data_IF_845707298582
#
_entry.id   IF_845707298582
#
_cell.length_a   1.000
_cell.length_b   1.000
_cell.length_c   1.000
_cell.angle_alpha   90.00
_cell.angle_beta   90.00
_cell.angle_gamma   90.00
#
_symmetry.space_group_name_H-M   'P 1'
#
loop_
_entity.id
_entity.type
_entity.pdbx_description
1 polymer ?
#
# COMPACT_ATOMS: atom_id res chain seq x y z
N UNK A 1 -16.74 -36.28 6.09
CA UNK A 1 -16.60 -36.32 7.35
C UNK A 1 -15.29 -35.14 7.39
N UNK A 2 -15.66 -33.91 6.78
CA UNK A 2 -14.77 -32.38 6.28
C UNK A 2 -14.64 -32.12 7.80
N UNK A 3 -12.98 -32.40 7.37
CA UNK A 3 -12.15 -31.59 8.48
C UNK A 3 -11.84 -29.72 8.64
N UNK A 4 -12.67 -29.41 8.77
CA UNK A 4 -12.88 -27.58 9.01
C UNK A 4 -11.65 -27.46 9.77
N UNK A 5 -10.34 -27.22 9.68
CA UNK A 5 -9.14 -26.64 10.54
C UNK A 5 -9.45 -24.89 10.39
N UNK A 6 -9.79 -24.43 11.43
CA UNK A 6 -9.96 -23.15 11.52
C UNK A 6 -8.90 -22.95 12.94
N UNK A 7 -7.93 -22.76 11.59
CA UNK A 7 -6.54 -22.37 12.83
C UNK A 7 -5.89 -21.30 12.65
N UNK A 8 -6.69 -19.69 13.36
CA UNK A 8 -6.00 -18.83 12.48
C UNK A 8 -5.12 -18.67 14.58
N UNK A 9 -4.36 -19.45 14.82
CA UNK A 9 -3.37 -18.87 15.84
C UNK A 9 -2.04 -18.41 15.03
N UNK A 10 -1.65 -17.89 14.55
CA UNK A 10 -0.13 -17.63 14.16
C UNK A 10 0.41 -16.77 15.27
N UNK A 11 1.73 -16.85 15.62
CA UNK A 11 2.61 -16.05 16.56
C UNK A 11 2.65 -16.36 18.01
N UNK A 12 2.53 -18.00 18.39
CA UNK A 12 3.42 -18.02 19.94
C UNK A 12 4.75 -18.02 18.41
N UNK A 13 6.14 -17.14 19.55
CA UNK A 13 7.21 -17.27 19.85
C UNK A 13 7.91 -18.57 19.33
N UNK A 14 8.41 -18.63 18.07
CA UNK A 14 8.96 -19.67 17.33
C UNK A 14 10.65 -19.02 17.34
N UNK A 15 11.30 -20.19 17.80
CA UNK A 15 12.31 -19.74 17.99
C UNK A 15 13.07 -20.41 16.93
N UNK A 16 13.98 -20.27 16.21
CA UNK A 16 14.60 -20.57 14.57
C UNK A 16 16.14 -20.69 15.56
N UNK A 17 16.38 -21.91 14.94
CA UNK A 17 17.61 -22.82 15.18
C UNK A 17 18.20 -23.84 13.89
N UNK A 18 19.59 -22.66 14.02
CA UNK A 18 20.45 -22.42 12.97
C UNK A 18 21.75 -23.38 12.99
N UNK A 19 22.25 -23.96 12.68
CA UNK A 19 22.71 -25.45 12.53
C UNK A 19 23.99 -24.76 11.62
N UNK A 20 25.01 -24.51 11.51
CA UNK A 20 25.98 -24.31 10.06
C UNK A 20 26.64 -25.20 10.55
N UNK A 21 27.94 -24.56 9.16
CA UNK A 21 29.24 -25.72 8.65
C UNK A 21 28.35 -26.87 7.59
N UNK A 22 27.12 -26.83 6.60
CA UNK A 22 26.61 -27.17 5.74
C UNK A 22 26.55 -27.16 4.61
N UNK A 23 27.29 -28.11 3.57
CA UNK A 23 27.30 -27.69 2.13
C UNK A 23 25.61 -27.40 1.69
N UNK A 24 25.15 -26.33 1.18
CA UNK A 24 24.07 -26.46 0.98
C UNK A 24 23.93 -26.55 -0.72
N UNK A 25 22.69 -27.36 -1.22
CA UNK A 25 22.92 -27.72 -2.98
C UNK A 25 21.56 -28.21 -2.74
N UNK A 26 20.85 -27.43 -4.07
CA UNK A 26 19.31 -27.52 -4.09
C UNK A 26 18.66 -25.99 -4.72
N UNK A 27 17.52 -26.31 -5.88
CA UNK A 27 16.89 -25.25 -5.70
C UNK A 27 16.13 -24.48 -4.76
N UNK A 28 15.64 -23.43 -4.50
CA UNK A 28 14.77 -23.20 -3.49
C UNK A 28 13.98 -22.02 -4.72
N UNK A 29 12.51 -22.51 -4.53
CA UNK A 29 11.19 -21.37 -5.08
C UNK A 29 11.29 -20.53 -4.08
N UNK A 30 11.88 -18.97 -5.04
CA UNK A 30 11.54 -17.78 -3.99
C UNK A 30 9.75 -17.23 -4.30
N UNK A 31 9.51 -17.21 -3.08
CA UNK A 31 8.15 -16.46 -2.41
C UNK A 31 8.17 -14.87 -3.07
N UNK A 32 7.10 -14.61 -3.35
CA UNK A 32 6.40 -13.14 -3.45
C UNK A 32 7.23 -12.07 -2.68
N UNK A 33 7.77 -10.87 -2.99
CA UNK A 33 8.49 -9.98 -2.85
C UNK A 33 7.22 -9.07 -1.80
N UNK A 34 7.40 -9.44 -0.23
CA UNK A 34 6.04 -8.43 0.63
C UNK A 34 5.99 -7.18 0.32
N UNK A 35 7.00 -6.24 -0.33
CA UNK A 35 6.58 -4.82 -0.37
C UNK A 35 5.91 -4.49 -1.82
N UNK A 36 6.43 -5.43 -2.45
CA UNK A 36 5.33 -5.54 -3.98
C UNK A 36 4.21 -5.74 -3.69
N UNK A 37 4.12 -6.85 -2.87
CA UNK A 37 2.52 -7.09 -2.95
C UNK A 37 2.16 -5.99 -2.19
N UNK A 38 2.16 -5.27 -1.07
CA UNK A 38 1.68 -4.64 -0.73
C UNK A 38 1.10 -3.58 -0.94
N UNK A 39 2.35 -2.32 -1.98
CA UNK A 39 2.16 -2.20 -3.32
C UNK A 39 0.64 -2.24 -4.41
N UNK A 40 1.27 -3.38 -4.70
CA UNK A 40 -0.09 -3.80 -5.65
C UNK A 40 -1.23 -4.19 -5.20
N UNK A 41 -1.77 -4.04 -3.77
CA UNK A 41 -2.87 -4.11 -2.72
C UNK A 41 -3.34 -3.09 -2.88
N UNK A 42 -2.60 -2.22 -2.38
CA UNK A 42 -3.05 -0.64 -2.44
C UNK A 42 -3.27 0.01 -4.25
N UNK A 43 -2.43 -0.55 -4.76
CA UNK A 43 -2.94 -0.21 -6.45
C UNK A 43 -4.26 -0.62 -7.22
N UNK A 44 -4.84 -2.14 -6.36
CA UNK A 44 -6.05 -2.53 -6.37
C UNK A 44 -7.21 -1.12 -6.48
N UNK A 45 -6.89 -0.78 -5.95
CA UNK A 45 -8.55 0.32 -5.64
C UNK A 45 -8.62 1.44 -6.77
N UNK A 46 -7.39 1.45 -7.68
CA UNK A 46 -7.39 2.08 -9.08
C UNK A 46 -8.28 1.80 -9.74
N UNK A 47 -8.90 0.24 -9.96
CA UNK A 47 -9.81 -0.17 -10.82
C UNK A 47 -11.05 -0.70 -9.87
N UNK A 48 -12.27 -0.60 -10.64
CA UNK A 48 -13.41 -1.74 -10.37
C UNK A 48 -13.47 -2.72 -10.94
N UNK A 49 -12.66 -3.48 -12.09
CA UNK A 49 -12.20 -4.64 -12.50
C UNK A 49 -11.63 -6.06 -11.07
N UNK A 50 -11.92 -7.13 -11.67
CA UNK A 50 -10.96 -8.01 -10.78
C UNK A 50 -9.69 -8.05 -11.30
N UNK A 51 -9.01 -8.46 -10.23
CA UNK A 51 -7.20 -7.89 -10.00
C UNK A 51 -7.35 -9.89 -9.47
N UNK A 52 -6.50 -10.49 -10.27
CA UNK A 52 -5.66 -11.51 -9.80
C UNK A 52 -4.44 -10.96 -9.50
N UNK A 53 -3.71 -11.56 -8.27
CA UNK A 53 -2.15 -11.52 -7.92
C UNK A 53 -1.12 -12.88 -8.30
N UNK A 54 -0.84 -13.49 -8.24
CA UNK A 54 -0.53 -14.61 -8.11
C UNK A 54 1.05 -14.60 -7.21
N UNK A 55 1.57 -15.30 -6.32
CA UNK A 55 2.59 -15.55 -5.78
C UNK A 55 2.64 -14.51 -4.55
N UNK A 56 1.53 -14.45 -4.00
CA UNK A 56 1.48 -12.89 -2.92
C UNK A 56 1.86 -14.05 -1.70
N UNK A 57 2.80 -13.68 -0.92
CA UNK A 57 3.58 -14.39 0.50
C UNK A 57 2.79 -13.96 1.61
N UNK A 58 2.45 -15.22 2.18
CA UNK A 58 1.58 -15.28 3.59
C UNK A 58 2.47 -14.73 4.72
N UNK A 59 2.04 -13.59 5.01
CA UNK A 59 2.84 -12.71 5.72
C UNK A 59 1.95 -11.71 6.88
N UNK A 60 1.82 -11.17 8.02
CA UNK A 60 1.22 -10.95 8.30
C UNK A 60 1.27 -9.49 7.99
N UNK A 61 2.20 -8.77 7.86
CA UNK A 61 1.87 -7.57 6.99
C UNK A 61 0.86 -7.62 5.63
N UNK A 62 0.68 -8.56 4.94
CA UNK A 62 0.14 -8.85 3.85
C UNK A 62 -1.92 -8.90 4.61
N UNK A 63 -1.58 -10.20 5.93
CA UNK A 63 -2.97 -9.94 6.37
C UNK A 63 -3.55 -8.63 6.72
N UNK A 64 -2.69 -7.83 7.37
CA UNK A 64 -2.68 -6.46 7.81
C UNK A 64 -3.66 -5.37 6.59
N UNK A 65 -2.91 -5.68 5.44
CA UNK A 65 -3.30 -4.71 4.31
C UNK A 65 -4.96 -5.15 3.82
N UNK A 66 -4.86 -6.73 3.38
CA UNK A 66 -5.90 -7.23 3.16
C UNK A 66 -7.30 -6.89 4.11
N UNK A 67 -6.83 -7.02 5.37
CA UNK A 67 -8.10 -6.45 6.33
C UNK A 67 -8.31 -4.81 6.51
N UNK A 68 -7.37 -4.11 6.07
CA UNK A 68 -7.66 -2.10 5.91
C UNK A 68 -8.44 -2.49 3.87
N UNK A 69 -8.38 -2.76 3.15
CA UNK A 69 -8.84 -3.41 1.92
C UNK A 69 -10.60 -3.70 2.13
N UNK A 70 -10.48 -5.17 3.16
CA UNK A 70 -11.80 -5.18 3.19
C UNK A 70 -12.76 -4.15 4.03
N UNK A 71 -11.61 -3.52 5.15
CA UNK A 71 -12.50 -2.58 5.74
C UNK A 71 -13.82 -1.24 4.55
N UNK A 72 -12.37 -1.33 3.70
CA UNK A 72 -12.84 -0.08 2.84
C UNK A 72 -13.86 -0.92 1.95
N UNK A 73 -14.31 -2.06 1.97
CA UNK A 73 -15.49 -2.70 1.34
C UNK A 73 -14.74 -3.42 0.22
N UNK A 74 -14.03 -3.74 -0.32
CA UNK A 74 -12.31 -4.61 -1.24
C UNK A 74 -13.31 -6.36 -0.66
N UNK A 75 -13.94 -6.88 -2.03
CA UNK A 75 -13.73 -8.47 -1.74
C UNK A 75 -12.55 -9.21 -1.76
N UNK A 76 -12.04 -9.89 -0.92
CA UNK A 76 -10.94 -10.70 -1.43
C UNK A 76 -11.45 -12.17 -1.05
N UNK A 77 -10.81 -13.01 -1.74
CA UNK A 77 -10.72 -14.36 -1.67
C UNK A 77 -9.45 -14.86 -1.68
N UNK A 78 -8.54 -15.26 -1.17
CA UNK A 78 -7.05 -15.84 -1.20
C UNK A 78 -7.71 -18.06 -1.50
N UNK A 79 -6.68 -18.06 -1.99
CA UNK A 79 -6.39 -19.39 -2.69
C UNK A 79 -4.88 -19.40 -2.64
N UNK A 80 -3.92 -20.50 -1.78
CA UNK A 80 -2.89 -20.45 -1.46
C UNK A 80 -2.30 -19.65 -1.59
N UNK A 81 -1.50 -19.10 -2.35
CA UNK A 81 -0.32 -18.05 -2.90
C UNK A 81 -1.18 -17.14 -3.92
N UNK A 82 -2.78 -17.43 -4.05
CA UNK A 82 -3.59 -16.31 -5.01
C UNK A 82 -4.64 -15.57 -4.03
N UNK A 83 -4.43 -14.28 -4.82
CA UNK A 83 -5.52 -13.31 -4.31
C UNK A 83 -6.24 -12.65 -5.14
N UNK A 84 -7.24 -13.00 -5.18
CA UNK A 84 -8.72 -12.11 -6.00
C UNK A 84 -8.92 -10.91 -5.59
N UNK A 85 -8.99 -10.06 -5.81
CA UNK A 85 -9.50 -8.61 -5.40
C UNK A 85 -10.58 -8.21 -6.61
N UNK A 86 -11.63 -7.90 -5.55
CA UNK A 86 -12.93 -7.04 -6.14
C UNK A 86 -12.99 -5.86 -5.64
N UNK A 87 -12.89 -4.92 -6.61
CA UNK A 87 -12.91 -3.20 -5.29
C UNK A 87 -14.17 -2.28 -6.35
N UNK A 88 -15.41 -2.60 -6.63
CA UNK A 88 -15.89 -2.61 -7.27
C UNK A 88 -16.97 -1.69 -6.22
N UNK A 89 -17.17 -2.40 -4.91
CA UNK A 89 -18.12 -1.37 -3.81
C UNK A 89 -17.06 -1.02 -2.73
N UNK A 90 -16.22 -0.12 -2.99
CA UNK A 90 -15.99 1.01 -2.44
C UNK A 90 -16.47 2.00 -1.23
N UNK A 91 -16.11 1.69 -0.07
CA UNK A 91 -17.04 2.99 0.63
C UNK A 91 -15.76 3.62 0.99
N UNK A 92 -15.97 4.60 0.66
CA UNK A 92 -15.13 6.32 1.64
C UNK A 92 -15.69 6.12 2.79
N UNK A 93 -14.38 5.88 4.03
CA UNK A 93 -15.01 5.95 5.20
C UNK A 93 -13.64 5.93 6.20
N UNK A 94 -13.61 6.89 7.49
CA UNK A 94 -12.28 6.50 8.53
C UNK A 94 -11.89 5.12 8.71
N UNK A 95 -10.64 4.84 8.43
CA UNK A 95 -10.38 3.76 8.76
C UNK A 95 -9.76 3.69 10.41
N UNK A 96 -10.27 2.42 10.89
CA UNK A 96 -10.38 1.94 12.40
C UNK A 96 -8.33 2.32 12.22
N UNK A 97 -8.27 3.17 13.39
CA UNK A 97 -6.69 3.64 14.04
C UNK A 97 -5.76 1.85 14.07
N UNK A 98 -6.58 0.72 15.24
CA UNK A 98 -5.75 0.18 15.22
C UNK A 98 -5.28 -1.02 13.87
N UNK A 99 -6.33 -0.45 12.65
CA UNK A 99 -5.99 -1.11 11.75
C UNK A 99 -4.69 -0.70 11.08
N UNK A 100 -4.59 0.48 10.76
CA UNK A 100 -3.63 1.39 10.05
C UNK A 100 -2.27 1.34 11.22
N UNK A 101 -2.44 1.20 12.22
CA UNK A 101 -1.04 1.40 13.37
C UNK A 101 -0.01 0.27 13.02
N UNK A 102 0.94 0.42 13.21
CA UNK A 102 2.09 -0.88 12.83
C UNK A 102 2.04 -1.55 11.06
N UNK A 103 1.09 -0.79 10.72
CA UNK A 103 1.35 -0.75 9.07
C UNK A 103 1.08 0.66 8.03
N UNK A 104 2.67 0.82 7.87
CA UNK A 104 3.05 2.25 7.23
C UNK A 104 2.20 2.02 5.63
N UNK A 105 2.91 1.05 5.04
CA UNK A 105 2.07 0.28 3.70
C UNK A 105 0.37 0.83 3.68
N UNK A 106 -0.30 0.78 4.68
CA UNK A 106 -1.63 1.40 4.69
C UNK A 106 -1.67 3.14 4.33
N UNK A 107 -0.73 3.74 3.88
CA UNK A 107 -0.85 5.13 3.52
C UNK A 107 -1.03 4.83 2.08
N UNK A 108 -0.14 4.20 1.35
CA UNK A 108 -0.19 4.15 0.08
C UNK A 108 -1.64 3.91 -0.35
N UNK A 109 -2.65 3.80 0.33
CA UNK A 109 -4.37 3.85 -0.15
C UNK A 109 -4.60 5.06 -0.55
N UNK A 110 -4.23 6.19 0.15
CA UNK A 110 -4.54 7.87 0.42
C UNK A 110 -4.11 7.93 -1.28
N UNK A 111 -3.24 7.49 -1.99
CA UNK A 111 -2.90 8.01 -3.21
C UNK A 111 -4.07 7.60 -4.30
N UNK A 112 -4.30 6.09 -4.00
CA UNK A 112 -5.68 5.36 -5.60
C UNK A 112 -6.92 5.51 -4.73
N UNK A 113 -7.46 6.08 -3.55
CA UNK A 113 -8.61 6.29 -3.15
C UNK A 113 -8.48 7.90 -3.57
N UNK A 114 -7.86 8.30 -3.49
CA UNK A 114 -8.01 10.12 -3.87
C UNK A 114 -8.20 10.47 -5.46
N UNK A 115 -7.33 9.82 -6.49
CA UNK A 115 -7.56 9.73 -7.41
C UNK A 115 -8.67 8.79 -8.23
N UNK A 116 -9.14 8.11 -7.98
CA UNK A 116 -10.50 7.80 -7.94
C UNK A 116 -11.95 7.97 -7.91
N UNK A 117 -11.72 8.05 -6.03
CA UNK A 117 -13.16 8.87 -5.87
C UNK A 117 -13.03 10.40 -5.45
N UNK A 118 -12.03 10.69 -5.89
CA UNK A 118 -12.09 12.27 -5.14
C UNK A 118 -11.29 12.95 -4.14
N UNK A 119 -11.75 11.87 -2.72
CA UNK A 119 -11.44 12.02 -1.51
C UNK A 119 -10.79 10.51 -0.92
N UNK A 120 -9.81 11.07 0.50
CA UNK A 120 -9.47 9.99 0.83
C UNK A 120 -9.30 9.81 2.93
N UNK A 121 -9.65 9.66 3.25
CA UNK A 121 -9.09 9.64 5.19
C UNK A 121 -8.28 8.14 5.62
N UNK A 122 -6.70 8.81 5.32
CA UNK A 122 -6.23 7.69 6.17
C UNK A 122 -5.75 8.10 7.79
N UNK A 123 -5.83 7.57 8.88
CA UNK A 123 -4.87 7.34 9.96
C UNK A 123 -3.43 7.54 9.79
N UNK A 124 -2.62 8.66 10.06
CA UNK A 124 -1.06 8.55 10.51
C UNK A 124 -0.55 7.40 10.57
N UNK A 125 0.09 7.19 9.81
CA UNK A 125 0.77 5.85 10.14
C UNK A 125 1.60 5.62 11.73
N UNK A 126 1.64 4.56 12.22
CA UNK A 126 2.07 4.65 13.77
C UNK A 126 3.56 4.61 13.61
N UNK A 127 4.42 4.60 14.42
CA UNK A 127 5.93 4.49 14.33
C UNK A 127 6.54 3.53 14.18
N UNK A 128 7.09 3.11 12.93
CA UNK A 128 7.90 2.11 13.15
C UNK A 128 8.77 2.17 14.13
N UNK A 129 9.31 1.27 14.50
CA UNK A 129 10.77 1.28 15.59
C UNK A 129 11.91 1.88 14.76
N UNK A 130 11.93 1.90 13.69
CA UNK A 130 13.14 1.89 12.95
C UNK A 130 13.30 3.77 12.73
N UNK A 131 12.88 4.52 13.15
CA UNK A 131 13.04 6.02 12.96
C UNK A 131 11.52 7.01 12.56
N UNK A 132 11.99 7.94 12.64
CA UNK A 132 10.97 8.98 11.86
C UNK A 132 11.40 8.77 10.27
N UNK A 133 10.03 8.34 9.62
CA UNK A 133 9.43 8.74 8.08
C UNK A 133 8.40 9.49 8.41
N UNK A 134 9.21 10.76 7.71
CA UNK A 134 7.98 11.91 7.78
C UNK A 134 7.21 11.49 6.18
N UNK A 135 5.70 11.91 6.41
CA UNK A 135 4.86 11.60 5.20
C UNK A 135 4.74 13.36 3.82
N UNK A 136 5.23 13.90 4.73
CA UNK A 136 6.01 15.41 3.74
C UNK A 136 5.78 15.04 2.10
N UNK A 137 6.82 14.24 1.98
CA UNK A 137 7.13 13.87 0.58
C UNK A 137 5.59 13.36 -0.17
N UNK A 138 5.00 12.58 0.62
CA UNK A 138 3.72 12.57 0.21
C UNK A 138 2.94 13.59 -0.03
N UNK A 139 2.60 14.11 0.97
CA UNK A 139 1.70 15.24 0.71
C UNK A 139 2.34 16.54 -0.10
N UNK A 140 3.06 16.81 -0.06
CA UNK A 140 3.71 18.12 -0.83
C UNK A 140 3.62 17.39 -2.29
N UNK A 141 3.73 16.30 -2.77
CA UNK A 141 3.10 15.85 -4.35
C UNK A 141 1.64 15.70 -4.39
N UNK A 142 0.92 15.27 -3.73
CA UNK A 142 -0.11 15.25 -3.64
C UNK A 142 -0.73 16.38 -3.78
N UNK A 143 -0.44 17.86 -2.84
CA UNK A 143 -1.09 19.08 -3.11
C UNK A 143 -0.45 19.46 -4.75
N UNK A 144 0.56 19.18 -4.75
CA UNK A 144 1.58 19.59 -6.19
C UNK A 144 0.19 19.13 -7.34
N UNK A 145 -0.54 17.84 -7.50
CA UNK A 145 -1.36 17.37 -7.91
C UNK A 145 -2.41 17.89 -8.10
N UNK A 146 -2.91 18.79 -7.54
CA UNK A 146 -4.46 19.34 -6.65
C UNK A 146 -4.77 18.86 -6.10
N UNK A 147 -4.82 18.17 -4.86
CA UNK A 147 -5.13 17.88 -3.88
C UNK A 147 -5.16 18.75 -2.81
N UNK A 148 -6.57 19.02 -2.02
CA UNK A 148 -6.28 19.96 -0.58
C UNK A 148 -6.08 18.79 0.13
N UNK A 149 -4.78 19.28 1.34
CA UNK A 149 -4.66 18.01 2.55
C UNK A 149 -4.77 18.81 3.59
N UNK A 150 -5.67 17.85 4.81
CA UNK A 150 -5.97 18.92 5.71
C UNK A 150 -5.33 17.23 7.25
N UNK A 151 -5.03 17.87 7.94
CA UNK A 151 -4.34 16.55 9.34
C UNK A 151 -4.95 16.79 10.62
N UNK A 152 -5.79 16.54 10.57
CA UNK A 152 -7.27 16.54 11.88
C UNK A 152 -6.64 15.78 12.96
N UNK A 153 -6.68 15.45 13.83
CA UNK A 153 -6.62 14.08 15.14
C UNK A 153 -5.56 12.97 14.60
N UNK A 154 -4.68 13.33 14.07
CA UNK A 154 -4.34 11.99 13.47
C UNK A 154 -4.37 11.68 12.57
N UNK A 155 -5.14 12.07 11.66
CA UNK A 155 -5.99 11.40 10.05
C UNK A 155 -5.68 12.22 9.76
N UNK A 156 -5.34 12.18 8.28
CA UNK A 156 -4.70 12.68 7.06
C UNK A 156 -6.06 12.69 6.33
N UNK A 157 -6.88 14.15 5.58
CA UNK A 157 -8.16 14.19 4.87
C UNK A 157 -7.37 14.53 3.84
N UNK A 158 -7.60 14.15 2.64
CA UNK A 158 -7.61 14.64 1.26
C UNK A 158 -8.55 14.50 0.41
N UNK A 159 -8.45 15.62 -0.16
CA UNK A 159 -10.01 15.95 -1.59
C UNK A 159 -9.31 16.60 -2.68
N UNK A 160 -9.94 16.53 -3.73
CA UNK A 160 -10.01 17.50 -4.64
C UNK A 160 -10.04 18.97 -4.52
N UNK A 161 -9.42 19.88 -4.78
CA UNK A 161 -9.72 20.84 -4.91
C UNK A 161 -11.14 21.49 -5.51
N UNK A 162 -12.19 22.28 -4.91
CA UNK A 162 -13.78 22.00 -5.23
C UNK A 162 -13.61 22.73 -6.47
N UNK A 163 -14.42 22.53 -7.64
CA UNK A 163 -14.84 22.59 -8.75
C UNK A 163 -13.79 21.80 -10.23
N UNK A 164 -12.86 20.88 -9.18
CA UNK A 164 -12.14 20.00 -10.32
C UNK A 164 -13.03 18.25 -10.28
N UNK A 165 -13.05 17.58 -11.58
CA UNK A 165 -13.17 16.08 -11.24
C UNK A 165 -12.20 15.39 -10.89
N UNK A 166 -10.52 15.87 -11.00
CA UNK A 166 -9.74 15.15 -11.20
C UNK A 166 -8.62 15.68 -10.57
N UNK A 167 -7.69 15.01 -9.90
CA UNK A 167 -5.96 15.57 -10.19
C UNK A 167 -5.24 15.80 -11.74
N UNK A 168 -4.59 16.92 -11.79
CA UNK A 168 -3.70 17.16 -12.61
C UNK A 168 -2.53 17.24 -12.42
N UNK A 169 -2.08 16.73 -13.67
CA UNK A 169 -0.59 16.84 -14.36
C UNK A 169 0.14 17.61 -13.49
N UNK A 170 1.15 17.47 -12.64
CA UNK A 170 1.94 18.77 -11.97
C UNK A 170 3.91 17.80 -12.10
N UNK A 171 4.96 19.18 -11.99
CA UNK A 171 6.36 18.49 -12.10
C UNK A 171 6.52 18.14 -10.68
N UNK A 172 6.60 17.73 -10.56
CA UNK A 172 7.17 17.08 -8.64
C UNK A 172 8.50 16.53 -8.68
N UNK A 173 9.13 17.66 -7.87
CA UNK A 173 10.00 16.96 -7.18
C UNK A 173 10.44 16.83 -6.01
N UNK A 174 10.89 16.01 -5.40
CA UNK A 174 10.97 15.53 -3.94
C UNK A 174 12.47 15.73 -3.44
N UNK A 175 12.03 16.36 -2.50
CA UNK A 175 13.23 16.85 -1.52
C UNK A 175 14.31 16.09 -0.82
N UNK A 176 13.78 14.80 -0.57
CA UNK A 176 13.99 14.04 -0.24
C UNK A 176 13.79 12.41 -0.77
N UNK A 177 15.07 11.32 -1.02
CA UNK A 177 14.34 10.16 -1.85
C UNK A 177 13.59 9.57 -1.42
N UNK A 178 12.63 8.97 -1.46
CA UNK A 178 11.16 8.48 -0.67
C UNK A 178 10.77 7.41 -1.91
N UNK A 179 10.73 5.85 -1.35
CA UNK A 179 9.93 4.88 -2.41
C UNK A 179 8.34 5.47 -2.18
N UNK A 180 8.07 5.11 -1.03
CA UNK A 180 6.67 5.29 -0.71
C UNK A 180 5.78 6.10 -1.05
N UNK A 181 6.40 7.98 -1.12
CA UNK A 181 6.27 8.85 -1.84
C UNK A 181 6.04 8.50 -3.04
N UNK A 182 6.86 8.16 -4.00
CA UNK A 182 6.96 7.92 -5.35
C UNK A 182 5.57 6.65 -5.71
N UNK A 183 5.90 5.78 -5.10
CA UNK A 183 4.61 5.03 -4.97
C UNK A 183 3.15 5.66 -5.04
N UNK A 184 3.00 6.35 -3.79
CA UNK A 184 2.01 6.42 -3.73
C UNK A 184 1.56 8.07 -5.04
N UNK A 185 2.62 8.63 -5.53
CA UNK A 185 2.19 9.61 -6.31
C UNK A 185 2.27 8.67 -7.81
N UNK A 186 2.88 7.99 -7.97
CA UNK A 186 2.91 6.84 -9.39
C UNK A 186 1.14 6.78 -9.29
N UNK A 187 0.24 6.44 -8.19
CA UNK A 187 -0.98 6.03 -8.04
C UNK A 187 -2.02 6.94 -8.24
N UNK A 188 -1.45 7.97 -7.67
CA UNK A 188 -2.48 9.11 -7.62
C UNK A 188 -1.93 9.84 -9.21
N UNK A 189 -1.47 10.14 -9.57
CA UNK A 189 -1.11 10.15 -11.49
C UNK A 189 -1.49 9.30 -12.37
N UNK A 190 -1.71 8.44 -12.10
CA UNK A 190 -2.49 7.46 -12.90
C UNK A 190 -3.44 7.75 -13.54
N UNK A 191 -4.55 7.98 -12.92
CA UNK A 191 -5.95 8.72 -13.30
C UNK A 191 -5.88 9.93 -13.59
N UNK A 192 -4.69 10.91 -13.45
CA UNK A 192 -5.04 12.47 -13.21
C UNK A 192 -4.97 12.97 -14.60
N UNK A 193 -5.43 14.09 -14.97
CA UNK A 193 -5.74 14.87 -16.11
C UNK A 193 -4.48 15.41 -16.67
N UNK A 194 -3.79 15.18 -18.03
CA UNK A 194 -2.95 14.87 -18.29
C UNK A 194 -1.62 13.98 -18.18
N UNK A 195 -0.68 14.22 -19.03
CA UNK A 195 0.26 13.00 -19.20
C UNK A 195 1.01 13.79 -18.33
N UNK A 196 1.24 12.20 -17.30
CA UNK A 196 2.37 12.62 -16.58
C UNK A 196 3.88 12.42 -16.87
N UNK A 197 5.03 12.49 -17.14
CA UNK A 197 6.07 11.63 -17.42
C UNK A 197 6.67 12.18 -16.34
N UNK A 198 6.81 10.40 -15.38
CA UNK A 198 7.69 10.30 -14.26
C UNK A 198 8.84 9.54 -14.73
N UNK A 199 10.21 10.43 -15.05
CA UNK A 199 11.48 10.38 -14.94
C UNK A 199 11.78 10.00 -13.35
N UNK A 200 11.42 8.19 -12.87
CA UNK A 200 11.81 7.75 -11.73
C UNK A 200 13.66 7.47 -12.18
N UNK A 201 14.22 8.00 -12.01
CA UNK A 201 15.67 7.84 -11.37
C UNK A 201 15.58 7.38 -10.05
N UNK A 202 15.45 5.94 -9.87
CA UNK A 202 16.01 5.55 -8.56
C UNK A 202 17.30 5.50 -8.42
N UNK A 203 17.94 5.74 -7.57
CA UNK A 203 19.26 5.72 -7.17
C UNK A 203 19.55 4.63 -6.76
N UNK A 204 19.56 4.01 -8.07
CA UNK A 204 20.54 2.47 -7.79
C UNK A 204 22.03 3.00 -7.45
N UNK A 205 22.79 3.32 -6.33
CA UNK A 205 23.95 2.90 -5.67
C UNK A 205 24.42 1.53 -6.20
N UNK A 206 24.77 1.27 -7.29
CA UNK A 206 25.70 -0.19 -7.97
C UNK A 206 26.80 0.04 -6.46
N UNK A 207 26.54 -1.10 -5.65
CA UNK A 207 27.66 -1.35 -4.71
C UNK A 207 28.39 -2.38 -5.75
N UNK A 208 29.25 -1.90 -5.98
CA UNK A 208 30.33 -2.34 -6.58
C UNK A 208 31.30 -3.47 -5.46
#
# INVERSE_FOLDING_TARGET
MVCESNNKSYLKSQNLKIIGKSNLRGDVKISGAKNSALVLLAASLLTDEKIILDNVPLLTDIEKMESILQNLGVKLQTKDHQLIIDSTNISIKELPYELVNGLRASFFCIGALLTRFGEAQIPLPGGCNIGKRPINEHISGLKALGAEIIIEKEIVKAKLVEKKSKLYGAKIRLNCPSVGATETLIMAASLAEAVSYTHLTLPTKRIV
#
